data_IF_021255569556
#
_entry.id   IF_021255569556
#
_cell.length_a   1.000
_cell.length_b   1.000
_cell.length_c   1.000
_cell.angle_alpha   90.00
_cell.angle_beta   90.00
_cell.angle_gamma   90.00
#
_symmetry.space_group_name_H-M   'P 1'
#
loop_
_entity.id
_entity.type
_entity.pdbx_description
1 polymer ?
#
# COMPACT_ATOMS: atom_id res chain seq x y z
N UNK A 1 -19.63 -9.19 -19.95
CA UNK A 1 -18.44 -8.70 -18.95
C UNK A 1 -18.63 -8.31 -17.94
N UNK A 2 -17.94 -8.74 -17.08
CA UNK A 2 -18.74 -8.36 -15.10
C UNK A 2 -18.16 -6.70 -15.14
N UNK A 3 -18.54 -5.73 -14.98
CA UNK A 3 -18.39 -4.18 -14.76
C UNK A 3 -17.85 -4.47 -13.78
N UNK A 4 -15.98 -3.57 -13.34
CA UNK A 4 -16.07 -3.60 -12.48
C UNK A 4 -16.33 -2.59 -11.62
N UNK A 5 -16.44 -2.87 -10.34
CA UNK A 5 -17.20 -2.18 -8.83
C UNK A 5 -16.38 -1.12 -7.99
N UNK A 6 -15.11 -0.75 -8.68
CA UNK A 6 -14.36 -0.58 -8.72
C UNK A 6 -13.13 -0.27 -8.92
N UNK A 7 -11.68 0.46 -9.68
CA UNK A 7 -10.92 0.37 -9.44
C UNK A 7 -10.00 1.91 -9.76
N UNK A 8 -8.34 1.63 -9.10
CA UNK A 8 -7.45 2.70 -8.81
C UNK A 8 -6.25 2.15 -8.25
N UNK A 9 -5.48 2.59 -7.88
CA UNK A 9 -4.25 2.39 -7.37
C UNK A 9 -4.81 1.61 -6.09
N UNK A 10 -4.19 0.83 -5.54
CA UNK A 10 -4.04 0.04 -4.46
C UNK A 10 -3.69 0.60 -3.08
N UNK A 11 -3.89 0.65 -2.02
CA UNK A 11 -3.26 1.12 -0.94
C UNK A 11 -3.62 0.31 0.41
N UNK A 12 -2.65 0.81 1.49
CA UNK A 12 -2.92 -0.33 2.86
C UNK A 12 -4.30 0.02 2.94
N UNK A 13 -4.88 -1.72 3.26
CA UNK A 13 -6.50 -1.06 3.89
C UNK A 13 -6.81 -0.51 4.89
N UNK A 14 -7.94 0.44 5.15
CA UNK A 14 -8.38 1.32 5.91
C UNK A 14 -9.11 0.37 7.09
N UNK A 15 -8.69 0.38 8.26
CA UNK A 15 -9.14 -0.57 9.32
C UNK A 15 -9.71 0.15 10.43
N UNK A 16 -10.61 0.12 10.61
CA UNK A 16 -11.49 0.85 11.69
C UNK A 16 -12.04 -0.19 13.62
N UNK A 17 -11.77 0.00 14.36
CA UNK A 17 -11.95 -0.70 15.42
C UNK A 17 -13.32 -0.96 15.59
N UNK A 18 -14.02 -2.32 15.84
CA UNK A 18 -15.50 -2.01 15.54
C UNK A 18 -15.74 -3.50 15.90
N UNK A 19 -16.91 -3.86 16.58
CA UNK A 19 -17.37 -5.53 16.81
C UNK A 19 -18.48 -6.08 15.93
N UNK A 20 -18.10 -6.18 14.71
CA UNK A 20 -16.71 -6.91 14.20
C UNK A 20 -16.09 -5.55 13.66
N UNK A 21 -15.04 -5.82 13.06
CA UNK A 21 -13.81 -4.96 13.18
C UNK A 21 -13.88 -4.81 11.58
N UNK A 22 -14.32 -3.36 10.83
CA UNK A 22 -14.50 -2.22 9.80
C UNK A 22 -13.61 -2.43 9.13
N UNK A 23 -13.46 -3.31 8.11
CA UNK A 23 -12.36 -3.46 6.70
C UNK A 23 -12.77 -2.62 5.49
N UNK A 24 -12.03 -1.80 5.05
CA UNK A 24 -12.23 -1.05 3.66
C UNK A 24 -11.11 -0.79 2.84
N UNK A 25 -11.12 -1.57 1.57
CA UNK A 25 -10.42 -1.55 0.55
C UNK A 25 -10.10 -0.07 0.14
N UNK A 26 -8.70 0.57 -0.13
CA UNK A 26 -8.42 2.24 -0.17
C UNK A 26 -8.22 1.89 -1.95
N UNK A 27 -8.81 2.74 -2.93
CA UNK A 27 -8.25 2.35 -4.67
C UNK A 27 -8.29 3.97 -4.82
N UNK A 28 -7.13 4.76 -4.94
CA UNK A 28 -7.04 6.27 -4.97
C UNK A 28 -7.76 6.95 -3.91
N UNK A 29 -9.11 7.60 -4.33
CA UNK A 29 -9.74 8.15 -3.31
C UNK A 29 -11.06 7.65 -3.06
N UNK A 30 -11.30 5.98 -3.24
CA UNK A 30 -12.27 5.65 -2.85
C UNK A 30 -11.88 4.85 -1.87
N UNK A 31 -13.19 4.57 -1.03
CA UNK A 31 -13.11 3.20 0.23
C UNK A 31 -14.30 2.47 -0.22
N UNK A 32 -13.68 1.26 -0.50
CA UNK A 32 -14.71 -0.04 -1.12
C UNK A 32 -14.58 -0.46 0.82
N UNK A 33 -16.11 -0.52 1.18
CA UNK A 33 -16.57 -1.28 2.35
C UNK A 33 -16.62 -2.94 2.39
N UNK A 34 -15.42 -4.06 2.66
CA UNK A 34 -15.21 -4.91 2.16
C UNK A 34 -16.11 -6.32 3.48
N UNK A 35 -16.68 -5.50 4.19
CA UNK A 35 -16.79 -6.83 5.32
C UNK A 35 -18.55 -7.24 4.35
N UNK A 36 -19.00 -6.06 4.03
CA UNK A 36 -19.96 -6.96 3.51
C UNK A 36 -20.00 -8.08 2.19
N UNK A 37 -18.95 -8.40 1.80
CA UNK A 37 -18.15 -9.24 1.18
C UNK A 37 -18.21 -10.46 1.74
N UNK A 38 -18.24 -10.72 2.52
CA UNK A 38 -17.62 -11.84 3.29
C UNK A 38 -18.24 -12.69 3.18
N UNK A 39 -17.71 -14.20 3.06
CA UNK A 39 -18.17 -15.29 2.35
C UNK A 39 -18.52 -15.08 0.82
N UNK A 40 -18.30 -14.01 -0.37
CA UNK A 40 -18.43 -14.10 -1.43
C UNK A 40 -17.09 -14.23 -2.35
N UNK A 41 -17.20 -14.97 -3.36
CA UNK A 41 -16.48 -14.50 -4.50
C UNK A 41 -16.00 -13.35 -5.11
N UNK A 42 -14.48 -12.90 -4.78
CA UNK A 42 -14.62 -11.69 -5.40
C UNK A 42 -13.66 -11.78 -6.64
N UNK A 43 -13.49 -11.22 -7.70
CA UNK A 43 -12.57 -10.93 -8.47
C UNK A 43 -11.29 -9.65 -8.48
N UNK A 44 -10.23 -10.25 -8.47
CA UNK A 44 -9.10 -8.68 -8.60
C UNK A 44 -8.22 -8.71 -9.87
N UNK A 45 -8.79 -7.67 -10.84
CA UNK A 45 -7.73 -7.67 -12.02
C UNK A 45 -6.95 -6.49 -11.81
N UNK A 46 -5.66 -6.43 -12.84
CA UNK A 46 -4.47 -5.87 -12.71
C UNK A 46 -4.64 -5.33 -13.70
N UNK A 47 -4.46 -4.23 -13.47
CA UNK A 47 -4.76 -3.00 -14.56
C UNK A 47 -3.23 -2.90 -15.90
N UNK A 48 -2.43 -3.32 -15.14
CA UNK A 48 -1.47 -3.36 -16.22
C UNK A 48 -0.08 -2.29 -15.52
N UNK A 49 -0.50 -1.46 -14.10
CA UNK A 49 0.22 -0.57 -13.90
C UNK A 49 0.37 -0.13 -12.47
N UNK A 50 1.94 0.32 -12.16
CA UNK A 50 1.94 0.01 -10.93
C UNK A 50 3.08 1.38 -10.81
N UNK A 51 2.59 1.89 -9.98
CA UNK A 51 2.65 3.53 -9.56
C UNK A 51 3.63 3.45 -8.07
N UNK A 52 4.44 4.53 -8.47
CA UNK A 52 5.14 4.89 -6.78
C UNK A 52 3.90 5.51 -6.10
N UNK A 53 3.70 4.62 -4.97
CA UNK A 53 3.37 5.45 -3.36
C UNK A 53 3.82 7.12 -2.63
N UNK A 54 4.64 7.65 -2.80
CA UNK A 54 5.13 8.32 -3.02
C UNK A 54 5.65 9.91 -3.90
N UNK A 55 6.06 9.28 -5.47
CA UNK A 55 6.19 10.23 -6.25
C UNK A 55 5.19 9.75 -7.56
N UNK A 56 4.03 9.09 -7.46
CA UNK A 56 3.41 8.48 -8.59
C UNK A 56 3.86 7.93 -9.83
N UNK A 57 5.45 7.65 -10.13
CA UNK A 57 5.89 7.40 -10.91
C UNK A 57 6.33 6.16 -11.50
N UNK A 58 5.45 5.86 -12.63
CA UNK A 58 5.13 4.42 -13.05
C UNK A 58 6.10 3.91 -13.25
N UNK A 59 6.50 2.50 -12.72
CA UNK A 59 7.33 1.54 -12.39
C UNK A 59 6.96 -0.12 -12.97
N UNK A 60 7.62 -0.67 -12.90
CA UNK A 60 7.78 -2.46 -13.63
C UNK A 60 7.50 -3.00 -12.36
N UNK A 61 8.06 -2.57 -10.94
CA UNK A 61 7.60 -3.24 -9.72
C UNK A 61 7.91 -2.51 -8.77
N UNK A 62 7.05 -2.61 -7.72
CA UNK A 62 7.26 -2.29 -6.50
C UNK A 62 8.47 -2.52 -5.70
N UNK A 63 8.82 -1.79 -4.47
CA UNK A 63 9.75 -1.95 -3.44
C UNK A 63 9.21 -1.82 -2.45
N UNK A 64 8.91 -2.60 -1.16
CA UNK A 64 8.88 -2.33 0.36
C UNK A 64 7.23 -2.23 0.41
N UNK A 65 6.75 -1.24 0.50
CA UNK A 65 5.66 -0.93 0.75
C UNK A 65 4.50 -0.66 -0.43
N UNK A 66 5.32 -0.47 -1.76
CA UNK A 66 4.74 0.43 -2.76
C UNK A 66 5.62 1.52 -3.72
N UNK A 67 7.33 1.28 -3.25
CA UNK A 67 8.05 2.92 -3.54
C UNK A 67 8.55 2.01 -5.32
N UNK A 68 8.63 2.94 -5.90
CA UNK A 68 10.00 2.92 -7.14
C UNK A 68 11.10 2.81 -6.45
N UNK A 69 12.41 2.07 -7.51
CA UNK A 69 13.55 2.08 -7.03
C UNK A 69 14.15 3.56 -6.37
N UNK A 70 14.31 4.53 -7.06
CA UNK A 70 14.82 5.80 -6.50
C UNK A 70 13.98 5.89 -4.53
N UNK A 71 12.86 5.98 -4.86
CA UNK A 71 11.96 6.38 -3.84
C UNK A 71 12.31 5.28 -2.53
N UNK A 72 12.76 4.15 -2.96
CA UNK A 72 13.10 2.91 -1.97
C UNK A 72 14.64 3.27 -1.36
N UNK A 73 15.22 3.42 -2.29
CA UNK A 73 16.77 3.91 -1.99
C UNK A 73 16.96 5.50 -1.05
N UNK A 74 16.16 6.38 -1.50
CA UNK A 74 16.77 7.70 -0.95
C UNK A 74 15.70 8.13 0.73
N UNK A 75 14.36 7.52 0.73
CA UNK A 75 13.04 7.75 1.65
C UNK A 75 13.62 6.96 2.90
N UNK A 76 13.25 7.92 4.32
CA UNK A 76 13.48 7.65 5.76
C UNK A 76 12.51 6.29 5.84
N UNK A 77 11.56 6.27 5.54
CA UNK A 77 10.69 5.29 5.70
C UNK A 77 10.67 3.73 5.24
N UNK A 78 11.47 3.78 4.13
CA UNK A 78 12.10 3.17 3.24
C UNK A 78 13.52 2.48 4.10
N UNK A 79 14.25 2.73 4.86
CA UNK A 79 14.93 2.58 5.58
C UNK A 79 14.94 1.33 6.62
N UNK A 80 16.18 0.44 6.12
CA UNK A 80 15.98 -1.02 6.54
C UNK A 80 15.96 -1.14 8.61
N UNK A 81 16.18 0.47 9.05
CA UNK A 81 15.83 0.52 10.83
C UNK A 81 14.31 0.73 10.78
N UNK A 82 13.37 0.09 10.16
CA UNK A 82 11.71 0.73 10.09
C UNK A 82 11.83 -0.77 10.29
N UNK A 83 12.31 -2.07 9.89
CA UNK A 83 12.37 -3.54 9.98
C UNK A 83 12.93 -4.36 10.68
N UNK A 84 13.95 -3.42 11.02
CA UNK A 84 15.39 -4.02 12.38
C UNK A 84 15.47 -2.44 12.89
N UNK A 85 14.70 -2.45 14.55
CA UNK A 85 14.92 -1.08 14.91
C UNK A 85 16.26 -1.27 15.54
N UNK A 86 16.84 -2.07 15.68
CA UNK A 86 18.15 -2.39 16.25
C UNK A 86 19.70 -1.78 15.64
N UNK A 87 18.55 -1.85 14.15
CA UNK A 87 19.88 -1.24 13.56
C UNK A 87 19.80 0.33 12.95
N UNK A 88 18.71 1.06 13.92
CA UNK A 88 18.63 2.44 13.92
C UNK A 88 19.70 3.26 14.29
N UNK A 89 20.36 3.83 13.49
CA UNK A 89 21.32 4.82 13.24
C UNK A 89 21.24 6.39 13.23
N UNK A 90 19.77 6.60 14.18
CA UNK A 90 19.46 7.53 14.49
C UNK A 90 20.55 8.52 15.50
N UNK A 91 20.67 7.83 16.54
CA UNK A 91 22.12 8.23 17.45
C UNK A 91 23.48 8.79 16.71
N UNK A 92 23.63 8.32 15.69
CA UNK A 92 25.15 8.48 14.81
C UNK A 92 24.42 9.68 13.82
N UNK A 93 23.47 10.56 13.66
CA UNK A 93 23.52 11.47 12.90
C UNK A 93 22.97 10.75 11.58
N UNK A 94 22.89 9.52 11.06
CA UNK A 94 22.71 9.15 9.11
C UNK A 94 21.52 8.54 9.08
N UNK A 95 20.81 8.57 10.24
CA UNK A 95 19.42 7.95 9.88
C UNK A 95 18.84 8.57 8.72
N UNK A 96 18.28 8.12 7.65
CA UNK A 96 17.51 8.79 6.64
C UNK A 96 16.22 9.29 7.06
#
# INVERSE_FOLDING_TARGET
MSEARAMGAVRKMATALADPVNYALRLDDLEVPLNQYLGRSLRLVYAGEIHCIHCGRKTSKSFNQGYCYPCFRTLAQCDSCIMSPEKCHYAAGTCR
#
